data_IF_283052829109
#
_entry.id   IF_283052829109
#
_cell.length_a   1.000
_cell.length_b   1.000
_cell.length_c   1.000
_cell.angle_alpha   90.00
_cell.angle_beta   90.00
_cell.angle_gamma   90.00
#
_symmetry.space_group_name_H-M   'P 1'
#
loop_
_entity.id
_entity.type
_entity.pdbx_description
1 polymer ?
#
# COMPACT_ATOMS: atom_id res chain seq x y z
N UNK A 1 -14.84 0.15 14.60
CA UNK A 1 -13.93 -0.30 13.83
C UNK A 1 -12.81 1.34 13.51
N UNK A 2 -11.54 1.25 12.97
CA UNK A 2 -11.18 2.35 12.09
C UNK A 2 -12.15 2.87 11.34
N UNK A 3 -11.83 4.12 10.99
CA UNK A 3 -13.18 4.86 9.99
C UNK A 3 -12.31 4.61 8.73
N UNK A 4 -11.48 4.64 8.63
CA UNK A 4 -10.64 4.01 7.03
C UNK A 4 -10.90 2.81 6.38
N UNK A 5 -11.45 1.56 7.26
CA UNK A 5 -11.25 0.92 7.03
C UNK A 5 -13.10 -0.04 6.36
N UNK A 6 -13.65 0.82 6.44
CA UNK A 6 -15.00 0.44 6.04
C UNK A 6 -15.31 0.49 4.38
N UNK A 7 -16.12 -0.44 3.90
CA UNK A 7 -16.21 -0.90 2.69
C UNK A 7 -16.87 0.29 1.88
N UNK A 8 -17.37 1.15 2.49
CA UNK A 8 -18.39 2.29 2.02
C UNK A 8 -17.84 3.27 1.94
N UNK A 9 -16.70 3.18 2.49
CA UNK A 9 -15.73 4.57 3.16
C UNK A 9 -16.74 5.77 4.12
N UNK A 10 -18.13 5.04 4.55
CA UNK A 10 -18.61 5.61 5.31
C UNK A 10 -19.11 4.50 6.64
N UNK A 11 -18.78 4.77 7.27
CA UNK A 11 -19.77 3.48 8.81
C UNK A 11 -20.69 4.46 9.55
N UNK A 12 -21.68 3.26 9.67
CA UNK A 12 -22.66 4.20 10.76
C UNK A 12 -22.31 4.89 12.16
N UNK A 13 -22.47 5.70 12.49
CA UNK A 13 -22.40 6.48 13.64
C UNK A 13 -21.92 5.72 15.13
N UNK A 14 -22.70 4.60 15.05
CA UNK A 14 -22.64 3.44 16.70
C UNK A 14 -21.53 2.47 16.18
N UNK A 15 -20.75 2.47 14.89
CA UNK A 15 -19.73 1.69 14.50
C UNK A 15 -18.20 2.43 14.77
N UNK A 16 -18.32 3.53 14.80
CA UNK A 16 -16.95 4.38 14.60
C UNK A 16 -17.07 4.43 16.24
N UNK A 17 -15.54 3.54 16.54
CA UNK A 17 -14.93 3.42 18.00
C UNK A 17 -13.62 4.69 17.99
N UNK A 18 -13.65 5.16 19.14
CA UNK A 18 -12.24 6.06 19.48
C UNK A 18 -12.52 7.61 18.61
N UNK A 19 -13.56 7.88 18.13
CA UNK A 19 -14.24 9.16 17.66
C UNK A 19 -13.88 10.66 18.50
N UNK A 20 -13.51 10.17 19.89
CA UNK A 20 -12.98 11.11 21.03
C UNK A 20 -11.66 11.25 20.91
N UNK A 21 -10.96 9.72 20.68
CA UNK A 21 -9.60 10.45 20.42
C UNK A 21 -9.02 10.94 19.50
N UNK A 22 -9.74 11.11 18.30
CA UNK A 22 -9.22 11.85 17.06
C UNK A 22 -9.71 13.38 17.38
N UNK A 23 -10.99 13.28 18.00
CA UNK A 23 -10.95 14.90 18.51
C UNK A 23 -10.48 15.98 19.18
N UNK A 24 -9.56 14.39 20.11
CA UNK A 24 -8.84 15.61 21.01
C UNK A 24 -8.05 15.24 20.43
N UNK A 25 -7.46 15.18 19.32
CA UNK A 25 -5.35 15.14 18.56
C UNK A 25 -5.15 16.12 18.06
N UNK A 26 -4.54 16.67 18.91
CA UNK A 26 -3.35 18.30 17.99
C UNK A 26 -3.69 18.18 16.44
N UNK A 27 -3.12 16.85 15.90
CA UNK A 27 -3.29 16.50 14.63
C UNK A 27 -3.68 15.15 13.99
N UNK A 28 -4.03 14.77 13.12
CA UNK A 28 -4.48 13.59 12.39
C UNK A 28 -3.60 13.21 11.31
N UNK A 29 -3.35 12.37 11.21
CA UNK A 29 -2.16 12.27 10.10
C UNK A 29 -2.63 10.83 9.51
N UNK A 30 -2.83 11.44 8.49
CA UNK A 30 -3.49 9.98 7.30
C UNK A 30 -2.04 10.09 5.98
N UNK A 31 -1.94 8.34 5.64
CA UNK A 31 -1.15 8.15 4.61
C UNK A 31 -1.06 8.25 3.38
N UNK A 32 -2.33 8.54 2.95
CA UNK A 32 -2.61 8.93 1.83
C UNK A 32 -4.32 10.41 1.80
N UNK A 33 -4.19 10.89 0.59
CA UNK A 33 -5.00 11.88 0.10
C UNK A 33 -7.00 10.78 0.56
N UNK A 34 -6.87 9.65 -0.20
CA UNK A 34 -7.98 8.38 -0.07
C UNK A 34 -8.14 8.25 1.63
N UNK A 35 -7.11 7.71 2.20
CA UNK A 35 -7.77 7.93 3.97
C UNK A 35 -7.52 8.97 4.42
N UNK A 36 -7.20 10.19 4.19
CA UNK A 36 -7.94 11.75 4.78
C UNK A 36 -9.21 11.86 4.53
N UNK A 37 -9.55 11.94 2.73
CA UNK A 37 -11.10 12.18 2.93
C UNK A 37 -11.91 10.67 3.49
N UNK A 38 -11.61 9.50 3.68
CA UNK A 38 -12.62 8.76 4.36
C UNK A 38 -13.02 9.01 5.99
N UNK A 39 -11.44 9.60 6.48
CA UNK A 39 -11.75 10.23 7.65
C UNK A 39 -12.27 11.25 8.21
N UNK A 40 -12.09 12.24 7.01
CA UNK A 40 -13.26 13.78 7.49
C UNK A 40 -14.67 13.45 6.83
N UNK A 41 -14.80 12.43 5.85
CA UNK A 41 -16.12 11.78 5.61
C UNK A 41 -16.74 11.33 6.81
N UNK A 42 -16.22 10.70 7.75
CA UNK A 42 -16.82 9.72 8.83
C UNK A 42 -16.89 10.52 10.76
N UNK A 43 -15.95 11.43 10.47
CA UNK A 43 -15.39 12.01 11.83
C UNK A 43 -15.73 13.69 11.81
N UNK A 44 -15.56 14.48 10.64
CA UNK A 44 -15.57 16.10 10.29
C UNK A 44 -14.88 16.70 11.12
N UNK A 45 -13.29 16.22 10.80
CA UNK A 45 -12.16 16.76 12.06
C UNK A 45 -11.88 18.30 11.18
N UNK A 46 -11.26 19.20 11.65
CA UNK A 46 -10.80 20.57 10.81
C UNK A 46 -8.99 19.98 11.41
N UNK A 47 -8.47 19.00 11.74
CA UNK A 47 -7.19 18.96 12.40
C UNK A 47 -6.67 17.91 11.67
N UNK A 48 -6.71 17.72 10.19
CA UNK A 48 -6.34 16.64 9.39
C UNK A 48 -5.41 17.03 8.55
N UNK A 49 -4.29 15.99 8.31
CA UNK A 49 -3.27 16.30 7.33
C UNK A 49 -2.82 15.00 6.50
N UNK A 50 -2.87 14.90 5.34
CA UNK A 50 -1.96 13.63 4.13
C UNK A 50 -0.61 14.09 4.44
N UNK A 51 0.21 12.94 4.61
CA UNK A 51 1.52 13.14 4.67
C UNK A 51 1.95 12.35 3.11
N UNK A 52 0.72 11.48 2.69
CA UNK A 52 1.26 10.91 1.42
C UNK A 52 2.49 10.68 0.79
N UNK A 53 2.15 9.36 2.19
CA UNK A 53 3.71 8.40 2.19
C UNK A 53 3.72 7.42 3.87
N UNK A 54 4.64 6.91 3.83
CA UNK A 54 4.73 6.29 5.27
C UNK A 54 6.41 6.49 5.16
N UNK A 55 6.79 5.89 6.44
CA UNK A 55 8.19 5.96 7.18
C UNK A 55 8.97 4.45 6.72
N UNK A 56 9.12 4.67 5.82
CA UNK A 56 10.58 3.58 5.38
C UNK A 56 11.80 4.09 6.14
N UNK A 57 12.57 2.76 6.46
CA UNK A 57 14.07 3.02 7.37
C UNK A 57 14.98 3.12 6.40
N UNK A 58 16.13 3.86 6.58
CA UNK A 58 16.98 3.98 5.07
C UNK A 58 17.30 2.50 4.80
N UNK A 59 17.62 1.79 5.69
CA UNK A 59 18.30 -0.07 5.21
C UNK A 59 17.38 -0.40 4.27
N UNK A 60 16.20 -0.27 4.68
CA UNK A 60 14.86 -0.90 3.87
C UNK A 60 15.38 -0.25 2.36
N UNK A 61 15.27 1.08 1.79
CA UNK A 61 15.72 2.10 1.21
C UNK A 61 16.32 1.36 0.17
N UNK A 62 17.83 1.65 0.97
CA UNK A 62 18.72 0.81 0.43
C UNK A 62 18.64 -0.89 -0.69
N UNK A 63 18.15 -1.61 0.58
CA UNK A 63 17.77 -2.66 -0.03
C UNK A 63 16.73 -3.00 -1.03
N UNK A 64 15.65 -2.13 -0.98
CA UNK A 64 15.13 -1.96 -2.17
C UNK A 64 15.95 -1.64 -3.32
N UNK A 65 16.73 0.02 -3.49
CA UNK A 65 17.54 0.01 -4.40
C UNK A 65 18.35 -0.89 -4.76
N UNK A 66 19.20 -1.77 -3.84
CA UNK A 66 20.00 -2.66 -4.15
C UNK A 66 19.26 -4.03 -5.04
N UNK A 67 18.67 -4.73 -4.45
CA UNK A 67 17.81 -5.63 -4.94
C UNK A 67 16.89 -5.08 -6.84
N UNK A 68 16.66 -3.60 -6.71
CA UNK A 68 15.81 -3.65 -8.09
C UNK A 68 16.84 -3.26 -8.89
N UNK A 69 17.97 -2.75 -8.50
CA UNK A 69 19.21 -3.19 -10.20
C UNK A 69 19.90 -3.90 -10.11
N UNK A 70 20.22 -5.12 -9.08
CA UNK A 70 20.71 -6.42 -9.54
C UNK A 70 20.19 -7.18 -10.23
N UNK A 71 18.69 -6.71 -10.75
CA UNK A 71 17.81 -7.79 -11.72
C UNK A 71 17.50 -7.09 -12.54
N UNK A 72 18.08 -7.49 -14.34
CA UNK A 72 18.04 -7.24 -15.49
C UNK A 72 16.71 -7.52 -15.77
N UNK A 73 16.79 -9.17 -15.59
CA UNK A 73 15.48 -9.82 -16.21
C UNK A 73 14.46 -9.98 -15.13
N UNK A 74 13.00 -9.75 -15.44
CA UNK A 74 12.11 -10.21 -14.67
C UNK A 74 11.45 -11.41 -15.28
N UNK A 75 10.72 -12.66 -14.75
CA UNK A 75 10.10 -13.22 -15.13
C UNK A 75 8.62 -12.80 -14.96
N UNK A 76 7.94 -12.98 -15.95
CA UNK A 76 6.67 -12.77 -16.81
C UNK A 76 5.65 -13.54 -16.40
N UNK A 77 5.28 -13.36 -14.78
CA UNK A 77 5.00 -13.94 -14.11
C UNK A 77 4.19 -13.03 -12.87
N UNK A 78 2.90 -13.28 -12.43
CA UNK A 78 2.07 -12.18 -11.64
C UNK A 78 2.27 -13.26 -9.98
N UNK A 79 3.07 -12.37 -9.11
CA UNK A 79 2.99 -12.52 -7.42
C UNK A 79 1.84 -12.13 -6.57
N UNK A 80 1.02 -13.05 -6.28
CA UNK A 80 0.29 -12.85 -4.99
C UNK A 80 0.63 -13.38 -3.65
N UNK A 81 0.59 -12.30 -3.27
CA UNK A 81 1.01 -12.38 -1.54
C UNK A 81 -0.44 -13.32 -0.91
N UNK A 82 -0.09 -14.27 -0.53
CA UNK A 82 -0.52 -14.99 0.42
C UNK A 82 -0.95 -14.88 1.37
N UNK A 83 -2.18 -14.87 2.62
CA UNK A 83 -2.39 -14.67 3.29
C UNK A 83 -3.53 -15.19 3.53
N UNK A 84 -3.90 -15.37 4.84
CA UNK A 84 -5.40 -16.27 5.53
C UNK A 84 -6.17 -14.68 5.80
N UNK A 85 -5.83 -13.67 6.03
CA UNK A 85 -6.86 -12.44 6.28
C UNK A 85 -7.49 -12.48 5.13
N UNK A 86 -9.01 -12.67 5.35
CA UNK A 86 -10.10 -12.31 4.51
C UNK A 86 -10.35 -11.05 3.75
N UNK A 87 -9.43 -9.87 4.46
CA UNK A 87 -9.20 -8.30 3.73
C UNK A 87 -8.06 -8.47 3.06
N UNK A 88 -7.22 -9.39 2.62
CA UNK A 88 -6.62 -9.24 1.72
C UNK A 88 -6.85 -10.29 0.47
N UNK A 89 -7.72 -10.88 0.51
CA UNK A 89 -8.42 -11.19 -0.28
C UNK A 89 -7.81 -12.14 -1.60
N UNK A 90 -6.86 -13.12 -1.31
CA UNK A 90 -6.37 -13.57 -2.10
C UNK A 90 -7.17 -14.17 -3.61
N UNK A 91 -7.67 -14.87 -3.45
CA UNK A 91 -9.17 -15.26 -4.63
C UNK A 91 -9.08 -14.72 -5.28
N UNK A 92 -9.82 -13.21 -5.40
CA UNK A 92 -9.75 -12.85 -6.44
C UNK A 92 -8.87 -12.30 -6.99
N UNK A 93 -7.43 -12.24 -6.63
CA UNK A 93 -6.37 -12.25 -7.69
C UNK A 93 -6.15 -13.00 -7.97
N UNK A 94 -6.07 -14.67 -7.46
CA UNK A 94 -6.02 -15.76 -8.75
C UNK A 94 -7.02 -15.89 -9.56
N UNK A 95 -7.91 -15.36 -9.45
CA UNK A 95 -9.22 -15.12 -10.02
C UNK A 95 -9.10 -14.49 -11.53
N UNK A 96 -8.53 -13.50 -11.09
CA UNK A 96 -8.09 -12.27 -12.06
C UNK A 96 -6.70 -12.99 -12.70
N UNK A 97 -5.78 -13.76 -12.50
CA UNK A 97 -4.59 -14.20 -13.23
C UNK A 97 -5.21 -15.33 -14.16
N UNK A 98 -6.18 -16.05 -13.28
CA UNK A 98 -6.84 -17.47 -14.17
C UNK A 98 -7.70 -16.68 -15.34
N UNK A 99 -8.57 -15.63 -15.18
CA UNK A 99 -9.75 -15.41 -16.27
C UNK A 99 -8.36 -14.48 -17.41
N UNK A 100 -7.21 -14.18 -16.95
CA UNK A 100 -6.71 -13.22 -18.15
C UNK A 100 -5.06 -14.13 -18.81
N UNK A 101 -5.41 -15.41 -18.31
CA UNK A 101 -4.71 -16.43 -18.96
C UNK A 101 -3.00 -16.37 -18.50
N UNK A 102 -2.43 -15.56 -17.26
CA UNK A 102 -1.60 -15.14 -16.65
C UNK A 102 -0.98 -16.23 -15.77
N UNK A 103 0.48 -16.51 -15.92
CA UNK A 103 0.89 -16.95 -15.08
C UNK A 103 1.42 -16.57 -13.51
N UNK A 104 1.07 -16.86 -12.69
CA UNK A 104 0.90 -16.66 -10.90
C UNK A 104 1.70 -17.49 -10.36
N UNK A 105 2.12 -16.97 -8.69
CA UNK A 105 2.87 -17.92 -7.78
C UNK A 105 2.63 -16.95 -6.67
N UNK A 106 2.30 -18.14 -5.81
CA UNK A 106 2.37 -16.98 -4.43
C UNK A 106 3.45 -16.83 -3.65
N UNK A 107 3.31 -16.06 -3.06
CA UNK A 107 4.56 -15.41 -2.30
C UNK A 107 4.03 -15.80 -0.98
N UNK A 108 4.19 -17.10 -0.31
CA UNK A 108 3.77 -18.23 0.96
C UNK A 108 4.65 -16.63 2.34
N UNK A 109 3.90 -16.79 3.35
CA UNK A 109 4.49 -16.38 4.92
C UNK A 109 5.83 -16.84 4.88
N UNK A 110 6.98 -15.41 4.60
CA UNK A 110 8.11 -15.51 4.89
C UNK A 110 9.04 -14.04 5.46
N UNK A 111 10.08 -14.18 6.09
CA UNK A 111 10.44 -12.70 6.64
C UNK A 111 10.11 -11.58 5.24
N UNK A 112 10.24 -10.02 5.79
CA UNK A 112 9.83 -9.27 4.61
C UNK A 112 10.95 -8.89 3.66
N UNK A 113 12.28 -9.25 3.76
CA UNK A 113 13.36 -9.29 2.98
C UNK A 113 13.38 -10.53 1.89
N UNK A 114 12.68 -12.11 2.33
CA UNK A 114 12.54 -12.95 1.26
C UNK A 114 11.29 -12.54 0.63
N UNK A 115 10.62 -11.95 1.47
CA UNK A 115 9.10 -11.35 0.55
C UNK A 115 9.21 -10.78 -0.45
N UNK A 116 9.99 -9.36 -0.47
CA UNK A 116 10.60 -8.47 -1.24
C UNK A 116 11.57 -8.91 -2.57
N UNK A 117 12.68 -10.22 -2.35
CA UNK A 117 13.57 -10.82 -3.56
C UNK A 117 12.79 -11.38 -3.99
N UNK A 118 11.61 -12.08 -3.57
CA UNK A 118 10.60 -13.09 -4.45
C UNK A 118 9.56 -12.07 -5.16
N UNK A 119 9.26 -11.02 -4.69
CA UNK A 119 8.44 -9.87 -5.01
C UNK A 119 8.89 -9.55 -6.44
N UNK A 120 10.97 -9.39 -6.46
CA UNK A 120 11.54 -8.89 -6.97
C UNK A 120 12.01 -9.43 -8.63
N UNK A 121 11.49 -11.11 -8.49
CA UNK A 121 11.71 -11.71 -9.62
C UNK A 121 10.71 -11.68 -10.68
N UNK A 122 9.75 -11.37 -10.08
CA UNK A 122 8.72 -11.29 -11.27
C UNK A 122 8.09 -9.88 -11.73
N UNK A 123 7.52 -9.53 -12.81
CA UNK A 123 7.13 -8.38 -13.31
C UNK A 123 5.52 -7.57 -12.76
N UNK A 124 4.54 -8.67 -12.40
CA UNK A 124 3.81 -8.01 -11.86
C UNK A 124 3.63 -8.19 -10.18
N UNK A 125 3.03 -7.51 -9.27
CA UNK A 125 2.05 -7.65 -8.38
C UNK A 125 0.61 -7.60 -8.51
N UNK A 126 -0.15 -8.93 -8.05
CA UNK A 126 -1.65 -8.69 -8.27
C UNK A 126 -2.71 -8.74 -7.03
N UNK A 127 -3.03 -7.73 -6.80
CA UNK A 127 -3.39 -7.57 -5.21
C UNK A 127 -4.62 -6.56 -4.84
N UNK A 128 -5.63 -7.74 -4.81
CA UNK A 128 -7.03 -6.73 -4.48
C UNK A 128 -8.21 -6.88 -3.19
N UNK A 129 -7.37 -6.02 -2.67
CA UNK A 129 -8.37 -6.08 -1.31
C UNK A 129 -9.87 -5.85 -0.98
N UNK A 130 -10.46 -6.36 -0.42
CA UNK A 130 -11.31 -6.11 0.07
C UNK A 130 -12.03 -5.28 1.04
N UNK A 131 -10.91 -4.36 1.78
CA UNK A 131 -11.47 -3.63 2.71
C UNK A 131 -10.12 -2.48 1.98
N UNK A 132 -10.49 -0.65 2.64
CA UNK A 132 -9.53 0.09 2.03
C UNK A 132 -8.27 -0.24 2.84
N UNK A 133 -7.05 -0.05 2.18
CA UNK A 133 -6.15 -0.03 2.59
C UNK A 133 -5.42 1.29 2.82
N UNK A 134 -4.96 2.11 3.69
CA UNK A 134 -4.44 3.37 3.50
C UNK A 134 -3.75 4.38 3.09
N UNK A 135 -2.58 3.09 2.64
CA UNK A 135 -1.64 3.75 1.70
C UNK A 135 -0.93 2.18 1.49
N UNK A 136 -1.04 1.04 2.15
CA UNK A 136 -0.53 -0.80 1.30
C UNK A 136 0.68 -0.62 0.85
N UNK A 137 1.61 -1.10 1.98
CA UNK A 137 2.86 -0.44 1.85
C UNK A 137 3.90 -1.50 0.34
N UNK A 138 3.33 -3.19 0.88
CA UNK A 138 3.11 -3.90 -0.69
C UNK A 138 3.39 -3.38 -1.89
N UNK A 139 2.43 -2.12 -2.25
CA UNK A 139 2.16 -2.16 -3.49
C UNK A 139 3.45 -1.05 -3.88
N UNK A 140 3.32 -0.30 -2.82
CA UNK A 140 4.74 0.86 -3.01
C UNK A 140 5.90 0.35 -3.11
N UNK A 141 6.39 -0.84 -2.70
CA UNK A 141 7.33 -1.45 -1.89
C UNK A 141 7.52 -2.73 -3.90
N UNK A 142 5.96 -2.70 -4.10
CA UNK A 142 6.62 -3.39 -5.79
C UNK A 142 6.42 -2.07 -6.54
N UNK A 143 6.17 -1.25 -6.78
CA UNK A 143 6.65 -0.52 -7.63
C UNK A 143 8.07 0.46 -7.56
N UNK A 144 8.70 0.15 -6.47
CA UNK A 144 9.84 0.55 -6.19
C UNK A 144 10.86 -0.59 -7.12
N UNK A 145 9.98 -1.77 -6.82
CA UNK A 145 11.18 -2.79 -7.28
C UNK A 145 11.02 -2.48 -9.12
N UNK A 146 10.42 -1.92 -9.58
CA UNK A 146 9.79 -1.59 -10.82
C UNK A 146 8.90 -2.78 -11.30
N UNK A 147 8.15 -3.50 -10.52
CA UNK A 147 6.73 -4.46 -10.63
C UNK A 147 5.71 -3.29 -11.39
N UNK A 148 4.81 -3.88 -12.20
CA UNK A 148 3.68 -3.34 -12.63
C UNK A 148 2.43 -3.84 -11.31
N UNK A 149 1.63 -3.28 -11.29
CA UNK A 149 0.90 -3.67 -9.88
C UNK A 149 -0.52 -3.45 -10.75
N UNK A 150 -1.54 -4.51 -10.34
CA UNK A 150 -2.90 -4.52 -11.13
C UNK A 150 -3.61 -4.48 -9.18
N UNK A 151 -4.60 -4.12 -9.47
CA UNK A 151 -5.35 -3.57 -8.18
C UNK A 151 -6.66 -2.73 -8.65
N UNK A 152 -7.46 -2.46 -7.57
CA UNK A 152 -8.97 -1.75 -7.41
C UNK A 152 -8.38 -0.44 -6.60
N UNK A 153 -9.31 0.18 -6.67
CA UNK A 153 -9.57 1.24 -6.49
C UNK A 153 -9.36 1.79 -4.32
N UNK A 154 -9.37 0.76 -3.95
CA UNK A 154 -9.24 0.44 -2.90
C UNK A 154 -7.61 0.62 -1.73
N UNK A 155 -6.81 1.24 -2.40
CA UNK A 155 -4.90 1.46 -1.94
C UNK A 155 -4.70 2.73 -2.26
N UNK A 156 -4.80 3.43 -0.89
CA UNK A 156 -4.48 4.98 -1.01
C UNK A 156 -3.51 5.25 -2.07
N UNK A 157 -2.31 3.91 -1.99
CA UNK A 157 -1.09 4.53 -2.91
C UNK A 157 -1.61 5.37 -4.18
N UNK A 158 -2.82 4.46 -4.73
CA UNK A 158 -3.46 4.88 -6.49
C UNK A 158 -3.70 5.98 -6.46
N UNK A 159 -4.02 7.03 -4.98
CA UNK A 159 -4.53 8.39 -4.84
C UNK A 159 -3.54 9.49 -5.00
N UNK A 160 -2.19 8.53 -5.16
CA UNK A 160 -0.54 9.89 -4.95
C UNK A 160 -0.39 10.26 -5.91
N UNK A 161 -0.22 11.81 -6.21
CA UNK A 161 0.57 12.06 -7.90
C UNK A 161 2.05 11.23 -8.16
N UNK A 162 2.51 10.67 -6.79
CA UNK A 162 3.46 10.08 -7.22
C UNK A 162 3.72 8.18 -7.31
N UNK A 163 2.29 8.04 -7.29
CA UNK A 163 2.21 6.89 -7.66
C UNK A 163 2.13 6.36 -9.05
N UNK A 164 2.30 7.27 -10.01
CA UNK A 164 2.98 7.05 -11.42
C UNK A 164 4.72 6.56 -11.74
N UNK A 165 5.36 7.06 -10.42
CA UNK A 165 6.41 6.65 -10.30
C UNK A 165 6.73 5.20 -9.78
N UNK A 166 8.34 4.58 -10.32
CA UNK A 166 8.44 3.37 -10.23
C UNK A 166 10.01 3.42 -10.09
N UNK A 167 10.64 2.44 -9.67
CA UNK A 167 12.18 1.83 -9.16
C UNK A 167 12.62 3.24 -8.63
N UNK A 168 14.01 3.42 -9.00
CA UNK A 168 14.66 4.83 -8.12
C UNK A 168 13.58 6.07 -7.95
N UNK A 169 13.37 6.72 -8.65
CA UNK A 169 12.27 7.50 -9.00
C UNK A 169 11.64 7.59 -7.45
N UNK A 170 10.78 6.33 -7.48
CA UNK A 170 9.81 6.18 -6.47
C UNK A 170 10.63 5.98 -4.88
N UNK A 171 11.80 5.16 -4.76
CA UNK A 171 12.47 5.31 -3.94
C UNK A 171 13.40 6.56 -3.17
N UNK A 172 14.12 7.34 -4.63
CA UNK A 172 14.20 9.33 -3.74
C UNK A 172 12.86 10.06 -3.59
N UNK A 173 12.02 9.29 -3.99
CA UNK A 173 10.91 10.03 -3.23
C UNK A 173 10.07 9.92 -2.10
N UNK A 174 10.56 8.42 -1.76
CA UNK A 174 9.82 8.21 -0.33
C UNK A 174 10.95 8.50 0.30
N UNK A 175 12.06 8.49 0.08
CA UNK A 175 13.41 9.01 1.35
C UNK A 175 12.96 10.73 1.40
N UNK A 176 12.75 11.05 0.55
CA UNK A 176 11.92 12.85 0.67
C UNK A 176 10.77 12.97 1.76
N UNK A 177 9.97 11.76 1.19
CA UNK A 177 8.58 11.67 2.29
C UNK A 177 9.64 11.67 3.49
N UNK A 178 10.43 10.80 3.94
CA UNK A 178 10.47 10.02 5.23
C UNK A 178 11.06 11.55 6.09
N UNK A 179 11.70 12.30 5.17
CA UNK A 179 12.43 13.16 6.00
C UNK A 179 11.61 14.61 6.18
N UNK A 180 10.04 14.79 5.13
CA UNK A 180 9.59 15.25 5.69
C UNK A 180 8.01 15.55 6.60
N UNK A 181 7.80 13.88 6.88
CA UNK A 181 7.02 13.68 7.86
C UNK A 181 6.87 13.85 9.01
N UNK A 182 8.36 13.76 9.50
CA UNK A 182 8.61 14.11 10.80
C UNK A 182 7.98 15.68 11.58
N UNK A 183 8.30 16.59 10.64
CA UNK A 183 8.28 17.52 10.24
C UNK A 183 6.93 18.70 10.75
N UNK A 184 5.77 17.67 10.64
CA UNK A 184 4.26 17.36 10.58
C UNK A 184 3.73 17.86 12.01
#
# INVERSE_FOLDING_TARGET
RDPSTFKNYKAPEDQIINKQFYENANVVICQSRLHMKVVERNLRLDNIVSVSGNLWSEELLEYLEQISTSQEDKDDVCSIMYSNIVNKNIEDSILYCKINGLKSEKIMPCSHKEFLTKLNKNTTLVFFPKTLETLSRIVVEARMLNCRVVTNKKIGATSEEWFGLKGQPLIDKMREKRLQIPEI
#
